data_IF_409276432047
#
_entry.id   IF_409276432047
#
_cell.length_a   1.000
_cell.length_b   1.000
_cell.length_c   1.000
_cell.angle_alpha   90.00
_cell.angle_beta   90.00
_cell.angle_gamma   90.00
#
_symmetry.space_group_name_H-M   'P 1'
#
loop_
_entity.id
_entity.type
_entity.pdbx_description
1 polymer ?
#
# COMPACT_ATOMS: atom_id res chain seq x y z
N UNK A 1 8.37 -10.21 4.24
CA UNK A 1 8.15 -9.47 4.02
C UNK A 1 9.36 -8.52 4.98
N UNK A 2 9.13 -7.12 4.80
CA UNK A 2 9.94 -6.35 6.10
C UNK A 2 9.38 -4.67 5.80
N UNK A 3 8.45 -4.26 6.51
CA UNK A 3 7.97 -2.93 6.50
C UNK A 3 9.47 -2.31 6.99
N UNK A 4 9.71 -0.87 6.24
CA UNK A 4 11.11 -1.04 6.80
C UNK A 4 11.20 0.04 7.88
N UNK A 5 9.98 0.93 8.91
CA UNK A 5 9.43 1.93 9.41
C UNK A 5 8.27 1.40 10.09
N UNK A 6 7.48 1.60 11.05
CA UNK A 6 6.86 1.68 11.80
C UNK A 6 6.36 3.48 12.17
N UNK A 7 5.68 3.97 13.53
CA UNK A 7 5.25 5.17 13.65
C UNK A 7 6.41 5.72 13.95
N UNK A 8 7.95 5.28 13.92
CA UNK A 8 8.88 6.28 14.35
C UNK A 8 9.81 5.90 13.98
N UNK A 9 10.97 7.01 13.69
CA UNK A 9 12.53 7.10 13.00
C UNK A 9 12.92 5.51 14.11
N UNK A 10 13.66 5.21 12.57
CA UNK A 10 14.91 3.34 13.27
C UNK A 10 16.20 4.19 12.61
N UNK A 11 16.91 2.94 12.28
CA UNK A 11 18.27 3.10 11.69
C UNK A 11 17.91 2.75 10.64
N UNK A 12 16.76 2.50 9.76
CA UNK A 12 16.67 2.07 8.71
C UNK A 12 16.05 3.49 7.75
N UNK A 13 15.51 4.30 8.34
CA UNK A 13 14.96 5.55 8.11
C UNK A 13 13.60 6.34 8.90
N UNK A 14 12.77 7.61 8.03
CA UNK A 14 12.14 8.30 9.02
C UNK A 14 10.18 7.92 8.55
N UNK A 15 9.28 7.80 9.03
CA UNK A 15 8.03 6.99 9.25
C UNK A 15 7.40 8.39 8.63
N UNK A 16 6.24 7.68 8.01
CA UNK A 16 5.51 8.89 7.13
C UNK A 16 4.76 10.30 8.37
N UNK A 17 4.75 11.21 8.21
CA UNK A 17 4.39 12.54 9.01
C UNK A 17 3.59 13.38 8.57
N UNK A 18 2.88 14.34 9.28
CA UNK A 18 2.29 15.61 9.21
C UNK A 18 3.57 16.52 9.20
N UNK A 19 4.78 16.14 9.81
CA UNK A 19 5.85 17.25 9.31
C UNK A 19 6.17 16.84 7.99
N UNK A 20 6.00 18.05 7.19
CA UNK A 20 6.53 18.17 6.16
C UNK A 20 7.89 18.00 5.61
N UNK A 21 8.85 18.10 6.92
CA UNK A 21 10.61 18.08 6.86
C UNK A 21 10.67 16.46 6.83
N UNK A 22 10.15 16.03 7.92
CA UNK A 22 10.65 14.71 8.30
C UNK A 22 10.19 13.94 7.03
N UNK A 23 8.59 14.21 6.31
CA UNK A 23 8.09 13.38 5.19
C UNK A 23 8.66 13.39 3.91
N UNK A 24 9.74 14.69 3.79
CA UNK A 24 10.61 14.50 2.88
C UNK A 24 11.89 13.78 3.00
N UNK A 25 12.21 13.33 4.06
CA UNK A 25 13.62 12.73 4.75
C UNK A 25 13.44 11.35 3.94
N UNK A 26 14.48 10.99 3.33
CA UNK A 26 14.65 9.40 2.60
C UNK A 26 15.55 8.84 3.73
N UNK A 27 15.92 7.36 2.75
CA UNK A 27 16.74 6.44 3.77
C UNK A 27 17.77 6.98 4.29
N UNK A 28 18.33 6.48 5.79
CA UNK A 28 19.42 6.68 5.94
C UNK A 28 20.61 5.59 5.53
N UNK A 29 22.25 5.97 5.37
CA UNK A 29 22.52 5.25 5.31
C UNK A 29 22.75 3.33 5.68
N UNK A 30 22.68 3.06 6.66
CA UNK A 30 21.75 2.09 6.76
C UNK A 30 20.97 1.29 6.37
N UNK A 31 20.17 2.17 5.68
CA UNK A 31 18.55 2.05 5.29
C UNK A 31 18.87 1.14 3.85
N UNK A 32 20.04 2.30 3.13
CA UNK A 32 20.46 1.43 1.50
C UNK A 32 21.36 -0.14 1.30
N UNK A 33 21.87 -0.21 3.10
CA UNK A 33 22.60 -1.54 3.20
C UNK A 33 21.26 -2.67 3.27
N UNK A 34 20.14 -2.10 4.21
CA UNK A 34 19.44 -3.28 4.00
C UNK A 34 18.26 -3.36 2.70
N UNK A 35 18.54 -2.46 1.71
CA UNK A 35 17.68 -2.81 0.44
C UNK A 35 18.59 -3.58 -0.40
N UNK A 36 20.16 -3.68 0.13
CA UNK A 36 21.00 -4.49 -1.27
C UNK A 36 21.06 -6.00 -0.64
N UNK A 37 20.75 -6.06 0.78
CA UNK A 37 20.66 -7.37 1.61
C UNK A 37 19.32 -7.92 1.15
N UNK A 38 17.99 -7.25 1.60
CA UNK A 38 16.99 -7.61 1.39
C UNK A 38 17.02 -8.39 -0.06
N UNK A 39 17.27 -7.66 -1.04
CA UNK A 39 17.32 -8.05 -2.83
C UNK A 39 18.04 -9.17 -2.73
N UNK A 40 19.01 -9.30 -2.01
CA UNK A 40 20.29 -10.32 -2.25
C UNK A 40 19.69 -11.49 -1.61
N UNK A 41 18.87 -11.56 -0.22
CA UNK A 41 17.69 -12.62 0.14
C UNK A 41 16.77 -13.04 -0.63
N UNK A 42 16.50 -12.50 -1.21
CA UNK A 42 14.72 -12.22 -1.77
C UNK A 42 14.17 -12.22 -1.34
N UNK A 43 13.69 -10.65 -0.32
CA UNK A 43 12.97 -10.34 1.02
C UNK A 43 12.16 -8.81 0.23
N UNK A 44 10.82 -9.25 0.07
CA UNK A 44 9.87 -8.33 -0.53
C UNK A 44 10.19 -6.89 0.56
N UNK A 45 10.27 -5.82 -0.26
CA UNK A 45 10.32 -4.33 0.47
C UNK A 45 8.90 -3.98 0.96
N UNK A 46 8.67 -3.39 1.98
CA UNK A 46 7.75 -2.38 2.18
C UNK A 46 7.68 -1.27 2.83
N UNK A 47 6.87 -0.61 2.04
CA UNK A 47 6.91 1.01 2.07
C UNK A 47 5.75 1.67 2.55
N UNK A 48 4.87 0.48 3.56
CA UNK A 48 3.79 1.05 4.13
C UNK A 48 4.38 2.21 5.64
N UNK A 49 4.33 2.82 5.83
CA UNK A 49 4.20 3.76 7.14
C UNK A 49 5.96 4.41 6.77
N UNK A 50 6.48 4.26 5.40
CA UNK A 50 7.40 4.92 5.01
C UNK A 50 7.21 6.29 4.78
N UNK A 51 8.15 7.22 4.87
CA UNK A 51 8.20 8.86 4.23
C UNK A 51 8.41 8.50 3.03
N UNK A 52 8.02 9.69 2.15
CA UNK A 52 7.59 10.02 1.07
C UNK A 52 9.20 10.00 0.28
N UNK A 53 9.95 10.76 1.22
CA UNK A 53 11.44 10.52 0.93
C UNK A 53 12.06 9.10 0.73
N UNK A 54 11.80 8.62 1.63
CA UNK A 54 12.17 6.69 1.73
C UNK A 54 11.21 6.36 0.77
N UNK A 55 9.89 6.75 0.65
CA UNK A 55 9.43 5.71 -0.68
C UNK A 55 10.31 6.03 -1.98
N UNK A 56 10.75 7.05 -2.62
CA UNK A 56 11.61 7.40 -3.57
C UNK A 56 13.03 6.71 -3.94
N UNK A 57 13.76 6.86 -2.45
CA UNK A 57 14.71 5.90 -2.65
C UNK A 57 14.36 4.29 -2.84
N UNK A 58 13.22 4.03 -2.06
CA UNK A 58 12.80 2.33 -2.62
C UNK A 58 12.47 2.30 -3.75
N UNK A 59 11.82 3.37 -4.83
CA UNK A 59 11.31 3.10 -6.05
C UNK A 59 12.54 3.59 -7.07
N UNK A 60 13.56 4.33 -6.55
CA UNK A 60 14.79 4.62 -7.12
C UNK A 60 15.72 3.44 -6.94
N UNK A 61 15.60 2.20 -5.94
CA UNK A 61 16.08 1.11 -6.10
C UNK A 61 15.53 0.26 -7.05
N UNK A 62 14.84 0.27 -6.73
CA UNK A 62 13.74 -1.01 -7.75
C UNK A 62 13.95 -0.80 -8.73
N UNK A 63 13.87 0.64 -9.32
CA UNK A 63 14.31 0.44 -10.64
C UNK A 63 15.83 0.27 -11.28
N UNK A 64 16.34 0.30 -10.37
CA UNK A 64 18.03 -0.09 -11.20
C UNK A 64 18.01 -1.53 -10.73
N UNK A 65 17.21 -1.77 -9.61
CA UNK A 65 17.45 -3.85 -9.41
C UNK A 65 16.42 -4.89 -10.15
N UNK A 66 15.23 -4.23 -10.76
CA UNK A 66 14.02 -4.96 -11.31
C UNK A 66 13.50 -5.38 -10.24
N UNK A 67 13.64 -5.39 -8.93
CA UNK A 67 12.91 -5.66 -8.25
C UNK A 67 11.67 -5.08 -7.58
N UNK A 68 10.53 -5.99 -8.05
CA UNK A 68 9.46 -5.55 -7.36
C UNK A 68 9.21 -5.06 -5.83
N UNK A 69 8.29 -3.79 -5.07
CA UNK A 69 8.49 -3.68 -3.88
C UNK A 69 6.61 -3.42 -3.41
N UNK A 70 6.51 -3.54 -1.95
CA UNK A 70 4.71 -3.20 -1.90
C UNK A 70 4.73 -2.14 -1.30
N UNK A 71 3.63 -1.90 -0.88
CA UNK A 71 3.15 -0.89 0.34
C UNK A 71 1.52 -1.90 0.64
N UNK A 72 2.19 -2.46 1.41
CA UNK A 72 1.01 -3.54 1.63
C UNK A 72 -0.27 -3.09 2.91
N UNK A 73 -0.29 -2.13 2.82
CA UNK A 73 -1.31 -1.63 3.82
C UNK A 73 -1.65 -0.16 3.18
N UNK A 74 -2.15 0.66 2.48
CA UNK A 74 -1.83 2.18 2.19
C UNK A 74 -3.22 2.10 0.82
N UNK A 75 -3.76 3.08 0.83
CA UNK A 75 -4.47 3.90 0.37
C UNK A 75 -4.55 5.20 -0.84
N UNK A 76 -4.91 5.61 -1.39
CA UNK A 76 -4.73 7.24 -1.92
C UNK A 76 -5.06 8.31 -1.50
N UNK A 77 -3.97 8.95 -1.50
CA UNK A 77 -3.57 10.18 -1.12
C UNK A 77 -4.91 11.43 -1.76
N UNK A 78 -5.02 11.40 -3.10
CA UNK A 78 -5.61 12.04 -3.76
C UNK A 78 -7.08 11.75 -3.04
N UNK A 79 -8.14 10.68 -2.84
CA UNK A 79 -8.92 10.73 -2.32
C UNK A 79 -9.10 10.72 -0.45
N UNK A 80 -8.02 10.70 0.12
CA UNK A 80 -8.18 11.03 1.24
C UNK A 80 -6.82 11.72 1.88
N UNK A 81 -6.56 12.64 1.88
CA UNK A 81 -5.76 13.79 2.57
C UNK A 81 -5.08 13.21 4.04
N UNK A 82 -4.34 12.13 3.81
CA UNK A 82 -3.97 11.46 5.05
C UNK A 82 -2.09 10.71 4.69
N UNK A 83 -1.23 11.28 5.54
CA UNK A 83 0.38 11.09 5.32
C UNK A 83 0.65 9.50 5.13
N UNK A 84 -0.40 8.65 5.82
CA UNK A 84 -0.60 6.86 5.11
C UNK A 84 -0.09 6.51 4.10
N UNK A 85 -1.23 7.67 3.06
CA UNK A 85 -1.69 7.59 2.07
C UNK A 85 -0.56 7.87 0.94
N UNK A 86 -0.41 6.83 -0.56
CA UNK A 86 0.37 7.15 -1.25
C UNK A 86 -0.36 8.52 -2.24
N UNK A 87 0.53 9.66 -3.00
CA UNK A 87 0.22 10.35 -3.74
C UNK A 87 0.07 9.75 -5.51
N UNK A 88 -0.73 10.30 -6.35
CA UNK A 88 -1.08 9.10 -7.09
C UNK A 88 0.39 8.97 -8.05
N UNK A 89 1.08 10.02 -7.98
CA UNK A 89 2.39 9.84 -8.80
C UNK A 89 3.27 8.78 -8.11
N UNK A 90 3.31 8.21 -6.67
CA UNK A 90 3.81 7.39 -6.51
C UNK A 90 3.37 5.82 -6.57
N UNK A 91 1.54 6.09 -6.36
CA UNK A 91 0.97 4.57 -6.89
C UNK A 91 1.70 4.47 -8.75
N UNK A 92 2.24 5.40 -9.41
CA UNK A 92 1.90 4.99 -10.42
C UNK A 92 3.58 4.52 -10.34
N UNK A 93 4.55 4.98 -10.20
CA UNK A 93 6.15 4.30 -9.61
C UNK A 93 5.86 2.79 -9.12
N UNK A 94 5.25 2.70 -7.97
CA UNK A 94 4.74 1.36 -7.75
C UNK A 94 4.53 0.12 -8.59
N UNK A 95 3.49 0.85 -9.91
CA UNK A 95 3.02 0.08 -10.35
C UNK A 95 3.86 -0.32 -12.01
N UNK A 96 4.66 1.01 -12.29
CA UNK A 96 5.59 0.76 -13.00
C UNK A 96 7.06 -0.19 -12.56
N UNK A 97 7.20 -0.47 -11.48
CA UNK A 97 8.11 -1.24 -10.67
C UNK A 97 7.41 -2.74 -10.66
N UNK A 98 6.29 -2.54 -11.06
CA UNK A 98 5.94 -4.55 -11.14
C UNK A 98 4.93 -4.86 -9.55
N UNK A 99 5.29 -3.69 -8.75
CA UNK A 99 5.03 -3.68 -6.91
C UNK A 99 3.21 -3.43 -6.97
N UNK A 100 2.74 -3.84 -5.50
CA UNK A 100 1.18 -3.95 -5.20
C UNK A 100 1.31 -2.88 -4.04
N UNK A 101 -0.09 -2.42 -3.98
CA UNK A 101 -0.44 -1.56 -3.13
C UNK A 101 -1.85 -2.33 -2.50
N UNK A 102 -1.30 -2.57 -1.04
CA UNK A 102 -2.88 -3.27 -0.14
C UNK A 102 -3.79 -2.26 -0.06
N UNK A 103 -4.82 -2.34 -0.31
CA UNK A 103 -5.91 -1.46 0.53
C UNK A 103 -6.01 -1.60 1.95
N UNK A 104 -5.93 -0.55 2.41
CA UNK A 104 -5.78 -0.57 4.28
C UNK A 104 -7.36 -0.08 4.49
N UNK A 105 -8.05 -0.53 5.38
CA UNK A 105 -8.96 -0.68 5.95
C UNK A 105 -9.63 0.64 7.24
N UNK A 106 -8.52 0.96 7.60
CA UNK A 106 -8.80 2.04 8.27
C UNK A 106 -9.44 3.43 8.06
N UNK A 107 -10.55 3.26 8.66
CA UNK A 107 -12.11 4.38 8.29
C UNK A 107 -11.44 5.84 7.84
N UNK A 108 -10.13 6.60 8.77
CA UNK A 108 -9.61 7.79 8.58
C UNK A 108 -8.52 7.42 7.82
N UNK A 109 -8.15 6.69 7.15
CA UNK A 109 -7.27 6.68 5.42
C UNK A 109 -8.30 6.18 4.34
N UNK A 110 -9.74 5.66 4.53
CA UNK A 110 -10.51 6.05 3.84
C UNK A 110 -11.44 7.16 3.55
N UNK A 111 -11.48 7.82 4.68
CA UNK A 111 -12.58 9.32 4.36
C UNK A 111 -11.68 10.32 5.25
N UNK A 112 -11.60 11.36 4.96
CA UNK A 112 -11.59 12.50 5.59
C UNK A 112 -12.37 13.10 6.57
N UNK A 113 -13.98 12.26 6.72
CA UNK A 113 -14.70 12.33 7.58
C UNK A 113 -14.93 11.58 8.58
N UNK A 114 -14.24 10.52 8.81
CA UNK A 114 -13.86 9.52 10.29
C UNK A 114 -12.68 9.07 11.03
N UNK A 115 -13.08 9.58 11.65
CA UNK A 115 -12.33 9.32 13.29
C UNK A 115 -11.31 8.16 13.22
N UNK A 116 -10.41 7.63 13.72
CA UNK A 116 -9.63 6.32 13.58
C UNK A 116 -10.64 5.39 13.99
N UNK A 117 -11.25 5.79 15.19
CA UNK A 117 -12.44 4.68 15.73
C UNK A 117 -13.84 4.61 14.97
N UNK A 118 -13.96 5.62 14.37
CA UNK A 118 -15.04 5.63 12.95
C UNK A 118 -15.10 4.61 12.20
N UNK A 119 -16.04 4.55 11.05
CA UNK A 119 -16.81 3.71 10.55
C UNK A 119 -15.67 3.37 9.21
N UNK A 120 -15.35 2.15 8.96
CA UNK A 120 -14.86 1.78 7.71
C UNK A 120 -15.68 1.07 6.78
N UNK A 121 -15.86 1.89 5.78
CA UNK A 121 -16.81 1.53 4.79
C UNK A 121 -16.51 0.88 3.36
N UNK A 122 -17.31 0.03 2.89
CA UNK A 122 -17.19 -0.70 1.54
C UNK A 122 -17.01 0.64 0.36
N UNK A 123 -18.26 1.29 0.73
CA UNK A 123 -18.60 2.62 -0.87
C UNK A 123 -16.95 3.30 -0.53
N UNK A 124 -16.12 3.60 0.75
CA UNK A 124 -14.93 4.25 0.69
C UNK A 124 -14.15 3.38 0.06
N UNK A 125 -14.30 2.49 0.56
CA UNK A 125 -13.09 1.42 -0.23
C UNK A 125 -13.27 1.20 -1.65
N UNK A 126 -14.62 0.64 -2.28
CA UNK A 126 -14.41 0.87 -3.94
C UNK A 126 -13.62 2.57 -4.27
N UNK A 127 -14.04 3.89 -3.69
CA UNK A 127 -13.74 5.01 -4.29
C UNK A 127 -12.20 4.73 -4.32
N UNK A 128 -11.43 4.54 -3.45
CA UNK A 128 -10.15 4.13 -3.32
C UNK A 128 -10.02 3.38 -4.49
N UNK A 129 -10.50 2.35 -4.85
CA UNK A 129 -9.95 1.43 -5.95
C UNK A 129 -10.35 1.64 -6.95
N UNK A 130 -11.18 2.13 -7.53
CA UNK A 130 -11.89 2.90 -8.22
C UNK A 130 -10.58 3.81 -9.07
N UNK A 131 -10.06 5.33 -7.91
CA UNK A 131 -9.43 5.74 -8.42
C UNK A 131 -7.86 5.08 -8.72
N UNK A 132 -7.40 4.10 -7.85
CA UNK A 132 -5.77 3.65 -8.31
C UNK A 132 -5.90 2.86 -9.41
N UNK A 133 -7.55 1.88 -9.63
CA UNK A 133 -7.64 1.73 -10.98
C UNK A 133 -7.56 2.80 -12.63
N UNK A 134 -8.10 3.54 -12.04
CA UNK A 134 -8.07 4.88 -13.13
C UNK A 134 -6.61 5.35 -13.78
N UNK A 135 -5.53 5.18 -12.54
CA UNK A 135 -4.36 5.98 -12.43
C UNK A 135 -3.14 5.14 -12.81
N UNK A 136 -3.12 3.72 -12.45
CA UNK A 136 -2.37 2.90 -12.55
C UNK A 136 -2.49 1.67 -12.89
N UNK A 137 -4.15 1.26 -13.32
CA UNK A 137 -4.43 0.13 -13.70
C UNK A 137 -4.98 -0.81 -12.40
N UNK A 138 -5.41 -1.76 -12.77
CA UNK A 138 -5.37 -3.02 -11.60
C UNK A 138 -4.59 -4.08 -11.48
N UNK A 139 -3.30 -3.66 -12.02
CA UNK A 139 -2.15 -4.53 -11.51
C UNK A 139 -1.08 -4.31 -10.64
N UNK A 140 -1.41 -2.83 -10.19
CA UNK A 140 -1.06 -2.58 -8.79
C UNK A 140 -2.10 -2.53 -7.60
N UNK A 141 -3.05 -3.12 -7.46
CA UNK A 141 -4.23 -3.01 -6.71
C UNK A 141 -3.74 -4.81 -5.85
N UNK A 142 -4.14 -4.58 -4.93
CA UNK A 142 -4.48 -5.76 -3.77
C UNK A 142 -5.11 -5.61 -2.69
N UNK A 143 -5.25 -6.17 -1.69
CA UNK A 143 -6.09 -6.34 -0.38
C UNK A 143 -4.67 -6.24 0.95
N UNK A 144 -4.76 -5.20 1.95
CA UNK A 144 -4.28 -5.02 2.96
C UNK A 144 -4.91 -4.45 4.14
N UNK A 145 -6.12 -5.32 4.20
CA UNK A 145 -7.03 -5.23 4.88
C UNK A 145 -6.57 -4.56 6.47
N UNK A 146 -5.00 -4.69 6.89
CA UNK A 146 -4.44 -4.43 8.29
C UNK A 146 -6.02 -4.84 9.87
N UNK A 147 -6.59 -5.84 9.73
CA UNK A 147 -7.64 -6.30 10.72
C UNK A 147 -7.12 -5.71 12.09
N UNK A 148 -5.98 -6.40 11.97
CA UNK A 148 -5.47 -6.54 13.42
C UNK A 148 -4.76 -4.91 14.30
N UNK A 149 -4.76 -4.51 13.15
CA UNK A 149 -3.65 -3.11 13.90
C UNK A 149 -4.78 -2.10 13.49
N UNK A 150 -5.93 -1.75 13.13
CA UNK A 150 -6.82 -1.17 12.88
C UNK A 150 -7.91 -0.83 14.23
N UNK A 151 -8.42 0.26 14.99
CA UNK A 151 -9.20 0.69 15.63
C UNK A 151 -10.50 1.13 14.76
N UNK A 152 -10.83 0.77 13.82
CA UNK A 152 -12.16 0.84 13.36
C UNK A 152 -13.66 0.28 13.44
N UNK A 153 -14.56 0.23 13.33
CA UNK A 153 -15.54 -0.27 13.51
C UNK A 153 -15.71 -0.65 11.49
N UNK A 154 -15.79 -2.01 11.40
CA UNK A 154 -15.52 -2.68 10.18
C UNK A 154 -16.90 -2.97 9.61
N UNK A 155 -17.33 -2.59 8.42
CA UNK A 155 -18.67 -3.77 7.23
C UNK A 155 -18.27 -4.98 6.97
N UNK A 156 -16.83 -4.64 6.39
CA UNK A 156 -15.82 -6.30 6.51
C UNK A 156 -14.87 -6.09 8.13
N UNK A 157 -15.28 -6.64 8.73
CA UNK A 157 -14.42 -7.10 10.28
C UNK A 157 -13.59 -8.43 10.10
N UNK A 158 -13.74 -9.43 9.01
CA UNK A 158 -13.51 -11.09 8.55
C UNK A 158 -12.75 -10.90 7.48
N UNK A 159 -11.95 -12.12 6.84
CA UNK A 159 -12.07 -12.48 6.20
C UNK A 159 -13.20 -13.34 5.12
N UNK A 160 -14.40 -13.55 6.04
CA UNK A 160 -14.91 -14.17 5.88
C UNK A 160 -16.15 -13.75 4.89
N UNK A 161 -16.09 -12.15 5.34
CA UNK A 161 -16.87 -10.76 4.70
C UNK A 161 -16.53 -10.28 3.38
N UNK A 162 -15.14 -10.74 3.16
CA UNK A 162 -14.44 -9.94 1.86
C UNK A 162 -15.28 -10.44 0.32
N UNK A 163 -16.61 -11.02 0.44
CA UNK A 163 -17.37 -11.75 -0.44
C UNK A 163 -18.13 -10.08 -0.58
N UNK A 164 -18.42 -9.45 -0.02
CA UNK A 164 -19.20 -8.28 0.23
C UNK A 164 -18.57 -6.92 -0.48
N UNK A 165 -17.07 -7.25 -0.73
CA UNK A 165 -16.16 -6.17 -0.87
C UNK A 165 -16.23 -6.57 -2.83
N UNK A 166 -16.45 -8.34 -2.91
CA UNK A 166 -15.79 -8.89 -4.14
C UNK A 166 -17.35 -8.15 -5.25
N UNK A 167 -17.99 -8.50 -4.56
CA UNK A 167 -19.45 -8.23 -5.21
C UNK A 167 -19.77 -6.79 -5.60
N UNK A 168 -19.94 -6.25 -4.71
CA UNK A 168 -19.82 -4.64 -4.23
C UNK A 168 -18.47 -3.75 -6.04
N UNK A 169 -17.68 -4.70 -6.48
CA UNK A 169 -16.75 -4.03 -7.20
C UNK A 169 -17.15 -5.02 -7.98
N UNK A 170 -17.50 -5.87 -8.40
CA UNK A 170 -18.51 -6.55 -9.48
C UNK A 170 -19.42 -5.79 -10.26
N UNK A 171 -20.45 -5.33 -9.22
CA UNK A 171 -21.77 -3.86 -9.43
C UNK A 171 -20.98 -3.12 -10.35
N UNK A 172 -19.92 -2.57 -9.74
CA UNK A 172 -19.43 -1.48 -10.10
C UNK A 172 -18.67 -1.13 -11.74
N UNK A 173 -18.82 -2.75 -12.12
CA UNK A 173 -18.15 -3.11 -13.84
C UNK A 173 -16.64 -4.18 -13.79
N UNK A 174 -15.98 -3.97 -12.66
CA UNK A 174 -14.92 -4.52 -12.80
C UNK A 174 -15.09 -6.18 -13.20
N UNK A 175 -13.78 -6.58 -14.64
CA UNK A 175 -14.25 -7.61 -15.00
C UNK A 175 -13.38 -8.81 -13.83
N UNK A 176 -14.25 -9.90 -14.13
CA UNK A 176 -13.69 -11.36 -12.84
C UNK A 176 -12.44 -11.18 -12.85
N UNK A 177 -11.53 -11.08 -14.38
CA UNK A 177 -9.91 -11.03 -14.52
C UNK A 177 -9.13 -9.92 -13.11
N UNK A 178 -10.09 -8.80 -13.41
CA UNK A 178 -9.42 -7.92 -12.94
C UNK A 178 -10.02 -8.04 -10.71
N UNK A 179 -11.10 -8.57 -10.69
CA UNK A 179 -11.67 -8.92 -9.50
C UNK A 179 -10.08 -10.01 -8.40
N UNK A 180 -10.12 -11.49 -9.02
CA UNK A 180 -8.77 -12.11 -9.21
C UNK A 180 -7.80 -11.43 -8.86
N UNK A 181 -6.99 -10.43 -10.02
CA UNK A 181 -5.93 -9.51 -9.22
C UNK A 181 -5.97 -9.12 -7.96
N UNK A 182 -6.36 -8.02 -7.94
CA UNK A 182 -7.15 -7.21 -6.55
C UNK A 182 -7.14 -8.22 -5.43
N UNK A 183 -7.64 -9.49 -5.81
CA UNK A 183 -8.04 -10.31 -4.44
C UNK A 183 -6.88 -10.83 -3.94
N UNK A 184 -6.09 -11.68 -5.17
CA UNK A 184 -4.93 -12.45 -5.17
C UNK A 184 -3.74 -12.70 -6.04
N UNK A 185 -3.94 -12.54 -7.34
CA UNK A 185 -3.41 -12.97 -8.43
C UNK A 185 -1.76 -11.84 -7.96
N UNK A 186 -2.33 -10.54 -7.86
CA UNK A 186 -1.11 -9.26 -7.87
C UNK A 186 -0.12 -9.58 -7.02
N UNK A 187 -0.95 -10.27 -5.45
CA UNK A 187 0.25 -10.19 -4.48
C UNK A 187 0.67 -11.74 -4.93
N UNK A 188 0.02 -12.74 -5.24
CA UNK A 188 0.75 -13.94 -5.65
C UNK A 188 2.01 -13.85 -6.45
N UNK A 189 1.94 -12.90 -7.53
CA UNK A 189 2.85 -11.98 -8.52
C UNK A 189 4.08 -11.48 -7.84
N UNK A 190 3.73 -10.66 -7.27
CA UNK A 190 5.18 -9.84 -6.70
C UNK A 190 5.70 -11.46 -5.72
N UNK A 191 5.40 -11.97 -4.77
CA UNK A 191 5.56 -12.79 -3.94
C UNK A 191 6.88 -13.89 -5.24
N UNK A 192 6.05 -14.21 -6.14
CA UNK A 192 6.89 -15.23 -7.07
C UNK A 192 7.90 -14.70 -7.54
N UNK A 193 7.93 -13.68 -7.86
CA UNK A 193 8.94 -12.47 -8.49
C UNK A 193 10.14 -12.37 -7.49
N UNK A 194 10.24 -11.99 -6.36
CA UNK A 194 10.57 -12.11 -5.39
C UNK A 194 11.16 -13.30 -4.23
N UNK A 195 10.30 -13.88 -4.07
CA UNK A 195 11.27 -15.19 -3.37
C UNK A 195 11.75 -16.39 -4.26
N UNK A 196 13.02 -16.46 -3.59
CA UNK A 196 13.66 -17.46 -4.07
C UNK A 196 13.80 -18.53 -3.39
#
# INVERSE_FOLDING_TARGET
LVTLTWNHENEIGYPNSTDRDIMQKGLKPFGFEVLEEMNRLGMVIDVSHLSDGGFLNVAEFAKKTGMPFVASHSNARAITAHPRNLPDMYIRKLSEAGGVMGLNFASHFLSDTQPPDGESRICDMVTHILHIRKIAGSEVLAIGSDFDGVESRMEIDSPAQMVMLYETLHQTGLSEDELEKIFYKNAQRVLTAVLR
#
